data_IF_034367266833
#
_entry.id   IF_034367266833
#
_cell.length_a   1.000
_cell.length_b   1.000
_cell.length_c   1.000
_cell.angle_alpha   90.00
_cell.angle_beta   90.00
_cell.angle_gamma   90.00
#
_symmetry.space_group_name_H-M   'P 1'
#
loop_
_entity.id
_entity.type
_entity.pdbx_description
1 polymer ?
#
# COMPACT_ATOMS: atom_id res chain seq x y z
N UNK A 1 -19.20 -28.10 44.12
CA UNK A 1 -19.58 -27.30 43.59
C UNK A 1 -19.09 -26.99 42.40
N UNK A 2 -19.84 -26.89 41.35
CA UNK A 2 -18.58 -27.08 39.93
C UNK A 2 -18.67 -25.57 39.80
N UNK A 3 -18.40 -24.68 39.21
CA UNK A 3 -17.88 -23.10 38.75
C UNK A 3 -18.10 -22.90 37.14
N UNK A 4 -19.11 -21.66 37.45
CA UNK A 4 -20.18 -21.22 36.29
C UNK A 4 -18.89 -20.79 35.51
N UNK A 5 -19.57 -21.31 33.94
CA UNK A 5 -18.56 -20.99 32.91
C UNK A 5 -19.40 -19.91 32.18
N UNK A 6 -18.87 -18.57 32.43
CA UNK A 6 -19.23 -17.20 31.77
C UNK A 6 -18.95 -17.42 30.48
N UNK A 7 -19.83 -17.35 29.99
CA UNK A 7 -20.36 -17.81 28.42
C UNK A 7 -20.06 -16.03 28.01
N UNK A 8 -18.84 -15.33 28.04
CA UNK A 8 -18.60 -14.27 27.28
C UNK A 8 -19.43 -13.88 25.64
N UNK A 9 -20.23 -13.40 25.41
CA UNK A 9 -21.17 -12.65 24.33
C UNK A 9 -20.09 -11.69 23.85
N UNK A 10 -19.24 -12.21 22.66
CA UNK A 10 -18.51 -11.31 22.03
C UNK A 10 -19.38 -10.41 20.87
N UNK A 11 -19.99 -9.33 21.52
CA UNK A 11 -20.32 -8.08 20.84
C UNK A 11 -19.56 -7.66 20.18
N UNK A 12 -18.62 -7.78 19.29
CA UNK A 12 -18.12 -7.00 18.33
C UNK A 12 -18.56 -5.46 18.21
N UNK A 13 -18.10 -4.59 18.27
CA UNK A 13 -18.80 -3.03 17.72
C UNK A 13 -17.89 -2.96 16.90
N UNK A 14 -18.97 -2.81 15.41
CA UNK A 14 -18.29 -2.37 14.13
C UNK A 14 -17.60 -0.91 14.03
N UNK A 15 -17.63 0.19 15.24
CA UNK A 15 -16.84 0.95 15.24
C UNK A 15 -15.25 0.82 15.81
N UNK A 16 -15.28 -0.68 16.80
CA UNK A 16 -13.91 -1.02 16.87
C UNK A 16 -12.97 -1.42 16.31
N UNK A 17 -13.58 -1.99 15.02
CA UNK A 17 -12.83 -2.19 13.80
C UNK A 17 -12.02 -1.14 12.89
N UNK A 18 -12.78 -0.20 12.92
CA UNK A 18 -12.30 1.23 12.17
C UNK A 18 -10.46 1.96 12.47
N UNK A 19 -10.66 1.64 13.86
CA UNK A 19 -9.31 2.00 14.59
C UNK A 19 -8.04 0.94 14.30
N UNK A 20 -8.09 -0.09 13.54
CA UNK A 20 -7.06 -0.71 13.20
C UNK A 20 -6.82 -0.67 11.72
N UNK A 21 -7.64 0.23 10.95
CA UNK A 21 -7.44 0.50 9.78
C UNK A 21 -6.30 1.79 9.43
N UNK A 22 -5.19 1.42 8.84
CA UNK A 22 -4.02 2.71 8.39
C UNK A 22 -4.57 3.69 7.46
N UNK A 23 -4.65 4.70 8.07
CA UNK A 23 -5.92 5.85 7.61
C UNK A 23 -4.58 6.86 6.61
N UNK A 24 -4.80 6.83 5.35
CA UNK A 24 -3.78 8.27 4.59
C UNK A 24 -3.68 9.58 5.17
N UNK A 25 -2.79 10.03 4.52
CA UNK A 25 -2.25 11.67 5.31
C UNK A 25 -1.35 12.28 3.75
N UNK A 26 -1.50 13.53 3.64
CA UNK A 26 -0.53 13.94 2.95
C UNK A 26 0.75 14.21 2.58
N UNK A 27 1.58 13.98 2.09
CA UNK A 27 2.47 13.68 1.69
C UNK A 27 3.83 13.90 2.79
N UNK A 28 4.69 13.54 3.35
CA UNK A 28 5.56 13.99 4.47
C UNK A 28 6.35 15.23 3.14
N UNK A 29 6.97 16.27 4.38
CA UNK A 29 8.24 16.90 3.78
C UNK A 29 9.53 15.98 3.43
N UNK A 30 10.23 16.66 2.08
CA UNK A 30 11.10 15.31 2.32
C UNK A 30 11.14 14.30 1.01
N UNK A 31 9.45 13.56 1.10
CA UNK A 31 8.78 12.33 0.71
C UNK A 31 8.48 12.82 -0.22
N UNK A 32 8.43 14.07 -0.99
CA UNK A 32 8.02 13.97 -2.01
C UNK A 32 7.92 13.65 -3.68
N UNK A 33 7.19 13.10 -4.34
CA UNK A 33 8.13 12.97 -5.87
C UNK A 33 7.40 14.06 -7.39
N UNK A 34 7.97 13.32 -8.48
CA UNK A 34 7.10 14.00 -10.06
C UNK A 34 6.04 13.31 -9.57
N UNK A 35 5.08 13.43 -9.55
CA UNK A 35 4.18 13.01 -9.41
C UNK A 35 2.78 13.04 -11.11
N UNK A 36 3.88 14.19 -11.70
CA UNK A 36 3.21 14.25 -13.50
C UNK A 36 4.09 13.09 -13.91
N UNK A 37 5.14 12.68 -13.64
CA UNK A 37 5.83 11.85 -14.40
C UNK A 37 5.16 10.70 -14.12
N UNK A 38 4.85 10.18 -12.42
CA UNK A 38 4.27 8.87 -12.31
C UNK A 38 3.01 8.84 -12.80
N UNK A 39 2.20 9.92 -13.18
CA UNK A 39 0.73 9.87 -13.78
C UNK A 39 0.91 9.61 -15.18
N UNK A 40 1.80 10.23 -15.64
CA UNK A 40 2.03 9.77 -17.34
C UNK A 40 2.74 8.27 -17.80
N UNK A 41 3.74 8.16 -17.15
CA UNK A 41 3.97 6.24 -16.55
C UNK A 41 2.62 5.82 -16.50
N UNK A 42 1.64 5.67 -15.35
CA UNK A 42 0.48 5.61 -15.08
C UNK A 42 -0.43 4.79 -16.12
N UNK A 43 -1.15 5.77 -16.75
CA UNK A 43 -1.42 6.50 -18.03
C UNK A 43 -1.32 5.46 -18.88
N UNK A 44 0.23 5.45 -19.34
CA UNK A 44 0.98 4.61 -20.62
C UNK A 44 0.87 3.04 -19.76
N UNK A 45 0.86 2.60 -18.95
CA UNK A 45 0.97 1.05 -17.99
C UNK A 45 0.01 0.88 -18.33
N UNK A 46 -0.99 1.07 -17.60
CA UNK A 46 -2.05 0.36 -17.23
C UNK A 46 -3.60 1.26 -18.23
N UNK A 47 -3.92 -0.04 -19.54
CA UNK A 47 -5.12 0.37 -20.37
C UNK A 47 -6.16 0.77 -19.24
N UNK A 48 -6.92 2.16 -19.81
CA UNK A 48 -8.19 2.47 -19.20
C UNK A 48 -7.60 3.08 -18.12
N UNK A 49 -6.65 3.46 -17.93
CA UNK A 49 -6.41 4.36 -16.60
C UNK A 49 -6.87 6.30 -17.08
N UNK A 50 -7.84 6.37 -16.48
CA UNK A 50 -8.30 7.68 -16.55
C UNK A 50 -8.45 8.93 -15.34
N UNK A 51 -8.31 9.73 -15.50
CA UNK A 51 -8.66 11.07 -14.60
C UNK A 51 -7.61 11.21 -14.21
N UNK A 52 -7.96 12.40 -12.93
CA UNK A 52 -6.59 13.23 -12.62
C UNK A 52 -6.08 12.19 -11.12
N UNK A 53 -4.67 12.12 -10.93
CA UNK A 53 -4.07 11.42 -10.28
C UNK A 53 -3.71 12.48 -9.01
N UNK A 54 -4.56 11.86 -7.80
CA UNK A 54 -4.33 12.23 -6.29
C UNK A 54 -3.26 11.61 -5.66
N UNK A 55 -2.19 11.53 -4.54
CA UNK A 55 -2.03 11.11 -3.71
C UNK A 55 -1.74 11.09 -2.20
N UNK A 56 -1.80 10.25 -1.22
CA UNK A 56 -1.90 10.53 -0.11
C UNK A 56 -1.10 9.35 0.15
N UNK A 57 -0.08 9.50 1.23
CA UNK A 57 1.09 8.59 2.51
C UNK A 57 0.36 7.92 3.23
N UNK A 58 0.64 6.65 3.32
CA UNK A 58 0.71 5.76 4.24
C UNK A 58 1.63 5.77 5.20
N UNK A 59 1.25 6.99 6.79
CA UNK A 59 2.02 7.16 7.44
C UNK A 59 3.03 5.53 8.40
N UNK A 60 2.78 4.50 8.28
CA UNK A 60 3.04 3.58 9.03
C UNK A 60 4.14 3.18 7.78
N UNK A 61 5.63 2.78 8.08
CA UNK A 61 6.58 2.26 7.65
C UNK A 61 7.93 3.19 7.51
N UNK A 62 8.79 3.10 7.94
CA UNK A 62 10.56 3.59 7.56
C UNK A 62 11.17 2.59 6.63
N UNK A 63 10.95 1.83 6.62
CA UNK A 63 11.81 0.97 5.77
C UNK A 63 11.41 1.28 3.90
N UNK A 64 9.90 1.72 3.68
CA UNK A 64 9.51 1.56 2.01
C UNK A 64 8.42 2.60 2.47
N UNK A 65 8.53 3.52 1.77
CA UNK A 65 7.37 4.56 1.89
C UNK A 65 6.36 4.28 0.77
N UNK A 66 5.14 4.06 1.47
CA UNK A 66 4.02 3.42 0.51
C UNK A 66 3.03 4.77 0.41
N UNK A 67 2.55 4.23 -0.70
CA UNK A 67 1.30 5.67 -1.26
C UNK A 67 0.22 5.25 -1.71
N UNK A 68 -1.17 6.07 -1.74
CA UNK A 68 -2.10 5.62 -1.64
C UNK A 68 -2.04 6.47 -3.62
N UNK A 69 -2.53 6.27 -4.57
CA UNK A 69 -2.40 6.54 -5.74
C UNK A 69 -4.16 6.44 -6.24
N UNK A 70 -4.75 7.80 -6.05
CA UNK A 70 -6.30 7.62 -6.78
C UNK A 70 -6.09 8.04 -8.21
N UNK A 71 -6.85 7.65 -9.47
CA UNK A 71 -7.14 8.35 -10.64
C UNK A 71 -8.31 7.70 -11.36
N UNK A 72 -9.18 8.06 -10.89
CA UNK A 72 -10.75 8.37 -11.28
C UNK A 72 -11.16 7.53 -10.65
N UNK A 73 -11.55 6.13 -10.51
CA UNK A 73 -12.22 5.34 -9.61
C UNK A 73 -11.75 4.10 -9.51
N UNK A 74 -10.25 4.27 -9.71
CA UNK A 74 -9.08 3.30 -9.76
C UNK A 74 -7.93 3.62 -8.56
N UNK A 75 -7.56 2.97 -7.54
CA UNK A 75 -6.68 2.97 -6.34
C UNK A 75 -5.86 2.10 -6.65
N UNK A 76 -4.61 2.21 -6.32
CA UNK A 76 -3.53 1.96 -6.70
C UNK A 76 -2.38 1.98 -5.46
N UNK A 77 -1.54 1.10 -5.56
CA UNK A 77 -0.50 1.08 -4.57
C UNK A 77 0.67 1.40 -4.96
N UNK A 78 1.56 2.40 -4.70
CA UNK A 78 3.03 2.76 -5.07
C UNK A 78 3.92 2.20 -3.97
N UNK A 79 5.07 2.18 -3.72
CA UNK A 79 6.05 1.79 -3.13
C UNK A 79 7.28 2.07 -3.63
N UNK A 80 8.40 2.80 -2.51
CA UNK A 80 9.67 3.33 -2.86
C UNK A 80 10.36 2.86 -1.60
N UNK A 81 11.93 2.98 -1.54
CA UNK A 81 12.68 3.17 -0.11
C UNK A 81 12.54 4.79 -0.40
N UNK A 82 13.18 5.47 0.92
CA UNK A 82 13.25 6.57 1.45
C UNK A 82 14.26 7.54 0.92
N UNK A 83 14.29 8.51 0.42
CA UNK A 83 15.33 9.76 -0.07
C UNK A 83 16.58 9.54 0.95
N UNK A 84 17.73 9.38 0.56
CA UNK A 84 18.93 9.72 1.13
C UNK A 84 19.45 8.13 2.01
N UNK A 85 18.94 7.42 1.81
CA UNK A 85 19.60 5.73 2.33
C UNK A 85 20.17 5.48 1.44
N UNK A 86 21.32 5.18 2.05
CA UNK A 86 22.73 4.51 1.06
C UNK A 86 22.21 3.07 0.96
N UNK A 87 22.83 2.62 0.22
CA UNK A 87 22.89 1.31 -0.47
C UNK A 87 23.31 0.22 -0.01
N UNK A 88 23.18 0.01 1.95
CA UNK A 88 23.77 -1.20 2.22
C UNK A 88 22.69 -2.42 2.52
N UNK A 89 21.45 -1.81 2.56
CA UNK A 89 20.13 -2.74 2.71
C UNK A 89 18.82 -1.86 2.33
N UNK A 90 18.83 -1.24 1.50
CA UNK A 90 17.72 -1.11 0.64
C UNK A 90 16.84 -2.13 -0.33
N UNK A 91 15.96 -2.60 0.37
CA UNK A 91 15.70 -4.25 0.27
C UNK A 91 15.48 -3.83 -1.48
N UNK A 92 15.99 -4.94 -2.43
CA UNK A 92 15.97 -4.98 -3.64
C UNK A 92 14.07 -5.54 -4.59
N UNK A 93 13.75 -4.06 -4.69
CA UNK A 93 12.67 -4.23 -4.93
C UNK A 93 12.24 -4.85 -6.05
N UNK A 94 13.23 -5.16 -7.03
CA UNK A 94 13.03 -5.97 -8.37
C UNK A 94 13.17 -7.91 -7.76
N UNK A 95 13.67 -7.46 -6.89
CA UNK A 95 13.74 -9.40 -5.67
C UNK A 95 12.71 -9.46 -5.23
N UNK A 96 11.63 -8.43 -4.68
CA UNK A 96 10.19 -8.46 -4.68
C UNK A 96 8.97 -8.36 -5.75
N UNK A 97 9.45 -7.99 -6.51
CA UNK A 97 8.57 -7.84 -7.46
C UNK A 97 8.76 -9.62 -8.37
N UNK A 98 10.35 -9.92 -8.49
CA UNK A 98 10.07 -11.68 -9.24
C UNK A 98 10.32 -12.48 -8.33
N UNK A 99 9.84 -12.46 -7.25
CA UNK A 99 9.36 -13.51 -5.86
C UNK A 99 7.67 -13.35 -5.73
N UNK A 100 7.24 -11.97 -6.13
CA UNK A 100 5.60 -11.85 -6.22
C UNK A 100 5.07 -12.10 -7.29
N UNK A 101 5.64 -12.02 -8.76
CA UNK A 101 5.31 -12.43 -9.87
C UNK A 101 5.47 -14.39 -9.90
N UNK A 102 6.24 -14.39 -9.79
CA UNK A 102 6.71 -16.17 -9.54
C UNK A 102 5.44 -16.63 -8.90
N UNK A 103 4.73 -16.03 -7.46
CA UNK A 103 4.03 -16.42 -6.44
C UNK A 103 2.62 -15.94 -6.56
N UNK A 104 2.46 -15.35 -7.95
CA UNK A 104 1.13 -14.46 -9.04
C UNK A 104 0.16 -15.96 -9.08
N UNK A 105 0.54 -17.21 -9.73
CA UNK A 105 0.08 -18.33 -9.87
C UNK A 105 -0.37 -18.97 -9.01
N UNK A 106 -0.31 -19.08 -7.45
CA UNK A 106 -0.43 -19.72 -6.09
C UNK A 106 -1.40 -19.01 -5.42
N UNK A 107 -1.27 -17.75 -5.74
CA UNK A 107 -2.29 -16.52 -4.39
C UNK A 107 -2.66 -15.78 -5.25
N UNK A 108 -3.93 -16.16 -5.82
CA UNK A 108 -5.05 -15.09 -5.95
C UNK A 108 -4.75 -13.70 -5.70
N UNK A 109 -4.83 -13.29 -4.87
CA UNK A 109 -4.87 -12.02 -4.69
C UNK A 109 -3.47 -10.98 -4.77
N UNK A 110 -2.86 -11.84 -4.96
CA UNK A 110 -1.50 -11.08 -5.55
C UNK A 110 -1.64 -9.88 -6.33
N UNK A 111 -1.39 -8.80 -6.44
CA UNK A 111 -1.46 -7.23 -7.00
C UNK A 111 -0.09 -7.98 -7.68
N UNK A 112 0.19 -7.76 -8.85
CA UNK A 112 1.38 -7.91 -9.20
C UNK A 112 1.95 -7.01 -10.12
N UNK A 113 2.11 -5.54 -10.27
CA UNK A 113 2.49 -4.32 -11.10
C UNK A 113 3.79 -3.78 -10.79
N UNK A 114 4.87 -4.12 -11.87
CA UNK A 114 5.86 -3.36 -11.87
C UNK A 114 6.45 -3.90 -12.95
N UNK A 115 6.59 -2.72 -14.06
CA UNK A 115 6.98 -2.54 -15.41
C UNK A 115 7.59 -1.12 -15.71
#
# INVERSE_FOLDING_TARGET
>A
MPAERSNRKIGRNRNELVDFIDRTRPIREGETFETDKVEAFLKGAIPGLEGTLTVEQFPAGHSNLTYLLKVGDRELVFRRPPFGRKVKTAHDMGREYRIQKALKPFFRFLAVSCG
#
